data_IF_038311269223
#
_entry.id   IF_038311269223
#
_cell.length_a   1.000
_cell.length_b   1.000
_cell.length_c   1.000
_cell.angle_alpha   90.00
_cell.angle_beta   90.00
_cell.angle_gamma   90.00
#
_symmetry.space_group_name_H-M   'P 1'
#
loop_
_entity.id
_entity.type
_entity.pdbx_description
1 polymer ?
#
# COMPACT_ATOMS: atom_id res chain seq x y z
N UNK A 1 -1.61 -12.12 18.12
CA UNK A 1 -2.72 -12.41 18.29
C UNK A 1 -4.22 -11.79 18.17
N UNK A 2 -3.88 -10.80 18.20
CA UNK A 2 -4.92 -9.37 18.02
C UNK A 2 -4.67 -8.92 16.61
N UNK A 3 -3.61 -9.11 16.02
CA UNK A 3 -2.88 -8.08 14.90
C UNK A 3 -3.26 -9.14 13.90
N UNK A 4 -3.32 -10.47 13.96
CA UNK A 4 -3.88 -11.66 13.30
C UNK A 4 -5.49 -11.41 13.13
N UNK A 5 -6.44 -11.21 13.78
CA UNK A 5 -7.56 -11.13 14.31
C UNK A 5 -8.23 -9.47 13.34
N UNK A 6 -7.44 -8.53 13.63
CA UNK A 6 -7.97 -6.80 13.59
C UNK A 6 -7.46 -6.74 12.64
N UNK A 7 -6.46 -6.88 11.31
CA UNK A 7 -5.68 -6.56 10.79
C UNK A 7 -5.59 -7.32 9.47
N UNK A 8 -5.39 -8.72 9.68
CA UNK A 8 -4.80 -9.33 9.00
C UNK A 8 -6.01 -10.62 8.44
N UNK A 9 -7.43 -10.40 9.26
CA UNK A 9 -8.20 -11.70 9.14
C UNK A 9 -9.91 -10.74 9.13
N UNK A 10 -10.37 -11.54 10.05
CA UNK A 10 -11.56 -11.20 10.58
C UNK A 10 -12.31 -9.70 10.67
N UNK A 11 -11.30 -9.05 11.01
CA UNK A 11 -11.66 -7.14 11.35
C UNK A 11 -11.95 -7.09 12.54
N UNK A 12 -12.04 -5.73 13.03
CA UNK A 12 -12.52 -5.40 14.30
C UNK A 12 -13.86 -5.35 14.57
N UNK A 13 -14.97 -5.97 13.30
CA UNK A 13 -16.42 -6.15 13.02
C UNK A 13 -17.26 -6.78 13.02
N UNK A 14 -15.99 -7.97 13.07
CA UNK A 14 -16.41 -9.44 13.26
C UNK A 14 -16.86 -9.79 14.48
N UNK A 15 -16.89 -8.81 16.05
CA UNK A 15 -17.55 -9.25 17.21
C UNK A 15 -16.54 -10.22 17.76
N UNK A 16 -15.56 -10.16 17.33
CA UNK A 16 -14.73 -10.78 18.44
C UNK A 16 -14.25 -10.41 19.90
N UNK A 17 -14.34 -11.29 20.69
CA UNK A 17 -13.90 -10.83 22.19
C UNK A 17 -12.41 -10.85 22.64
N UNK A 18 -12.57 -10.04 23.99
CA UNK A 18 -10.93 -10.33 24.63
C UNK A 18 -10.67 -11.91 24.89
N UNK A 19 -11.61 -12.93 25.29
CA UNK A 19 -11.70 -13.79 25.10
C UNK A 19 -11.07 -14.84 23.49
N UNK A 20 -11.31 -14.44 22.84
CA UNK A 20 -10.88 -14.95 21.24
C UNK A 20 -9.24 -14.73 21.37
N UNK A 21 -9.15 -13.76 21.46
CA UNK A 21 -7.57 -12.84 21.24
C UNK A 21 -6.64 -13.98 21.91
N UNK A 22 -7.19 -14.17 23.77
CA UNK A 22 -6.34 -15.20 24.56
C UNK A 22 -6.02 -16.44 23.54
N UNK A 23 -7.38 -16.90 23.61
CA UNK A 23 -7.55 -18.35 22.79
C UNK A 23 -6.86 -18.48 21.84
N UNK A 24 -6.65 -17.58 20.92
CA UNK A 24 -5.99 -17.46 19.28
C UNK A 24 -4.51 -17.49 19.97
N UNK A 25 -3.72 -16.50 20.75
CA UNK A 25 -2.91 -16.50 21.42
C UNK A 25 -2.12 -18.22 22.14
N UNK A 26 -3.06 -18.75 22.21
CA UNK A 26 -2.82 -20.02 22.68
C UNK A 26 -2.35 -20.96 21.82
N UNK A 27 -3.60 -21.00 20.50
CA UNK A 27 -3.65 -21.64 19.39
C UNK A 27 -1.97 -21.00 18.53
N UNK A 28 -1.34 -20.00 18.95
CA UNK A 28 0.01 -19.47 17.72
C UNK A 28 1.28 -19.89 19.16
N UNK A 29 0.71 -20.63 20.51
CA UNK A 29 1.71 -21.17 20.93
C UNK A 29 2.68 -21.91 20.66
N UNK A 30 4.23 -22.45 20.86
CA UNK A 30 4.81 -23.93 20.63
C UNK A 30 5.37 -22.94 18.98
N UNK A 31 4.93 -22.11 18.36
CA UNK A 31 5.53 -21.75 16.74
C UNK A 31 6.83 -21.02 16.87
N UNK A 32 7.73 -21.39 16.94
CA UNK A 32 9.03 -20.88 17.41
C UNK A 32 10.00 -20.59 15.90
N UNK A 33 11.09 -19.81 16.28
CA UNK A 33 12.04 -19.51 15.34
C UNK A 33 13.26 -20.51 15.83
N UNK A 34 14.10 -20.95 14.64
CA UNK A 34 15.22 -21.61 14.51
C UNK A 34 16.45 -20.80 14.90
N UNK A 35 17.19 -20.46 15.88
CA UNK A 35 18.03 -19.19 16.22
C UNK A 35 19.39 -20.14 15.81
N UNK A 36 19.67 -19.78 14.71
CA UNK A 36 21.44 -20.02 13.95
C UNK A 36 22.53 -19.36 14.31
N UNK A 37 23.60 -19.97 15.03
CA UNK A 37 25.17 -19.14 15.35
C UNK A 37 25.26 -17.75 14.63
N UNK A 38 24.76 -17.74 13.14
CA UNK A 38 24.43 -17.02 11.96
C UNK A 38 22.44 -16.32 12.14
N UNK A 39 22.75 -15.59 12.87
CA UNK A 39 21.07 -14.67 12.47
C UNK A 39 20.51 -14.26 11.36
N UNK A 40 20.95 -14.90 10.35
CA UNK A 40 20.81 -14.49 8.99
C UNK A 40 20.31 -15.45 8.19
N UNK A 41 20.73 -16.71 8.54
CA UNK A 41 20.53 -18.15 7.66
C UNK A 41 19.33 -18.84 7.78
N UNK A 42 18.33 -18.43 8.69
CA UNK A 42 17.46 -19.25 9.04
C UNK A 42 15.87 -19.02 9.18
N UNK A 43 15.11 -18.47 8.22
CA UNK A 43 14.06 -17.91 8.23
C UNK A 43 13.18 -19.37 8.67
N UNK A 44 13.62 -20.69 9.45
CA UNK A 44 12.74 -21.42 9.96
C UNK A 44 12.70 -21.63 10.83
N UNK A 45 10.69 -21.78 10.59
CA UNK A 45 9.60 -21.89 11.84
C UNK A 45 9.27 -23.09 12.21
N UNK A 46 9.66 -23.84 13.16
CA UNK A 46 9.35 -24.74 13.35
C UNK A 46 7.91 -24.81 14.92
N UNK A 47 6.92 -25.89 14.59
CA UNK A 47 6.57 -26.13 16.15
C UNK A 47 7.56 -27.17 17.08
N UNK A 48 7.05 -26.82 18.06
CA UNK A 48 7.88 -26.80 19.45
C UNK A 48 6.37 -27.59 20.49
N UNK A 49 6.14 -28.77 20.50
CA UNK A 49 5.29 -29.11 21.29
C UNK A 49 5.12 -29.09 22.91
N UNK A 50 6.22 -28.62 23.10
CA UNK A 50 6.67 -28.47 25.07
C UNK A 50 6.41 -27.04 25.25
N UNK A 51 6.30 -26.32 24.20
CA UNK A 51 5.68 -24.74 24.42
C UNK A 51 4.56 -24.24 23.80
N UNK A 52 3.52 -25.56 23.49
CA UNK A 52 2.56 -25.26 23.47
C UNK A 52 1.53 -25.33 24.45
N UNK A 53 0.32 -24.50 24.31
CA UNK A 53 -0.66 -24.60 25.50
C UNK A 53 -1.53 -25.67 25.52
N UNK A 54 -1.51 -26.39 26.43
CA UNK A 54 -2.40 -28.10 26.32
C UNK A 54 -3.99 -27.11 26.44
N UNK A 55 -4.56 -28.14 25.83
CA UNK A 55 -6.07 -28.33 25.76
C UNK A 55 -6.91 -27.80 24.45
N UNK A 56 -7.98 -27.58 24.57
CA UNK A 56 -8.79 -27.38 23.74
C UNK A 56 -8.84 -25.98 23.26
N UNK A 57 -8.81 -25.02 22.40
CA UNK A 57 -9.21 -23.41 22.38
C UNK A 57 -10.53 -22.89 21.18
N UNK A 58 -10.99 -22.59 21.76
CA UNK A 58 -12.07 -21.84 20.84
C UNK A 58 -12.16 -20.53 20.76
N UNK A 59 -12.13 -19.99 19.41
CA UNK A 59 -12.14 -18.82 19.27
C UNK A 59 -13.07 -18.44 17.85
N UNK A 60 -13.95 -17.99 17.92
CA UNK A 60 -15.56 -16.93 17.43
C UNK A 60 -16.39 -18.42 17.36
N UNK A 61 -16.87 -18.71 18.43
CA UNK A 61 -17.20 -20.08 18.97
C UNK A 61 -16.85 -21.28 18.01
N UNK A 62 -16.00 -20.96 17.20
CA UNK A 62 -15.05 -22.97 17.34
C UNK A 62 -14.20 -23.40 17.58
N UNK A 63 -14.31 -24.68 18.22
CA UNK A 63 -13.62 -24.91 18.36
C UNK A 63 -12.27 -26.01 17.90
N UNK A 64 -10.94 -25.86 18.57
CA UNK A 64 -9.73 -26.27 17.66
C UNK A 64 -8.89 -27.44 18.60
N UNK A 65 -8.81 -28.17 17.90
CA UNK A 65 -7.99 -29.21 18.29
C UNK A 65 -6.30 -28.98 18.53
N UNK A 66 -5.42 -29.11 19.77
CA UNK A 66 -4.21 -29.01 20.24
C UNK A 66 -3.41 -29.25 19.03
N UNK A 67 -2.25 -28.46 18.90
CA UNK A 67 -1.13 -29.37 18.30
C UNK A 67 -0.84 -28.46 16.89
N UNK A 68 0.29 -28.63 15.87
CA UNK A 68 0.60 -28.11 14.79
C UNK A 68 -0.81 -27.77 13.89
N UNK A 69 -1.42 -28.55 13.64
CA UNK A 69 -2.68 -28.12 13.17
C UNK A 69 -3.65 -27.23 12.84
N UNK A 70 -3.80 -26.85 14.39
CA UNK A 70 -4.55 -25.92 14.99
C UNK A 70 -4.65 -24.20 14.59
N UNK A 71 -3.32 -23.88 14.25
CA UNK A 71 -3.35 -22.84 13.60
C UNK A 71 -3.57 -22.25 12.12
N UNK A 72 -3.23 -23.53 11.28
CA UNK A 72 -3.55 -23.38 9.80
C UNK A 72 -5.67 -24.08 9.56
N UNK A 73 -5.39 -24.60 10.58
CA UNK A 73 -7.52 -24.46 10.70
C UNK A 73 -7.55 -23.41 10.75
N UNK A 74 -7.33 -22.24 11.97
CA UNK A 74 -8.49 -21.09 12.38
C UNK A 74 -7.56 -20.03 11.23
N UNK A 75 -6.42 -20.37 10.45
CA UNK A 75 -6.42 -19.38 9.68
C UNK A 75 -7.14 -19.82 8.48
N UNK A 76 -7.16 -20.70 8.09
CA UNK A 76 -8.36 -21.27 6.70
C UNK A 76 -9.98 -20.63 7.33
N UNK A 77 -10.05 -20.85 8.49
CA UNK A 77 -11.65 -20.45 8.78
C UNK A 77 -11.61 -18.68 9.09
N UNK A 78 -11.08 -18.13 9.35
CA UNK A 78 -10.77 -16.83 9.44
C UNK A 78 -10.78 -16.11 8.28
N UNK A 79 -10.11 -16.95 7.29
CA UNK A 79 -9.87 -16.56 5.84
C UNK A 79 -11.10 -16.51 5.20
N UNK A 80 -11.79 -17.11 5.63
CA UNK A 80 -13.33 -17.98 4.86
C UNK A 80 -14.56 -17.11 5.61
N UNK A 81 -14.32 -16.42 6.82
CA UNK A 81 -15.21 -15.60 7.43
C UNK A 81 -15.87 -14.80 6.97
N UNK A 82 -17.06 -14.34 7.02
CA UNK A 82 -18.00 -13.12 6.02
C UNK A 82 -17.14 -12.04 6.60
N UNK A 83 -16.77 -11.63 7.58
CA UNK A 83 -16.51 -10.23 7.74
C UNK A 83 -14.47 -10.46 7.83
N UNK A 84 -14.14 -11.08 7.34
CA UNK A 84 -12.44 -11.15 6.52
C UNK A 84 -12.87 -10.37 4.92
N UNK A 85 -14.15 -11.38 4.86
CA UNK A 85 -13.87 -11.34 3.24
C UNK A 85 -14.81 -9.74 2.75
N UNK A 86 -15.31 -9.33 3.40
CA UNK A 86 -15.91 -7.76 3.36
C UNK A 86 -14.94 -7.20 3.66
N UNK A 87 -14.27 -7.35 4.73
CA UNK A 87 -13.34 -6.06 5.23
C UNK A 87 -12.23 -6.32 4.40
N UNK A 88 -12.02 -7.08 3.83
CA UNK A 88 -10.43 -7.40 2.71
C UNK A 88 -10.78 -6.70 0.92
N UNK A 89 -12.56 -7.27 0.86
CA UNK A 89 -12.92 -6.48 -0.33
C UNK A 89 -13.01 -4.48 -0.37
N UNK A 90 -13.10 -4.30 0.67
CA UNK A 90 -13.47 -3.15 1.59
C UNK A 90 -11.85 -2.29 1.42
N UNK A 91 -11.12 -3.21 1.60
CA UNK A 91 -9.65 -2.27 1.56
C UNK A 91 -9.39 -2.36 0.12
N UNK A 92 -9.09 -3.01 -0.42
CA UNK A 92 -8.70 -3.29 -1.89
C UNK A 92 -9.62 -2.28 -2.88
N UNK A 93 -10.89 -2.63 -2.65
CA UNK A 93 -11.68 -1.55 -3.37
C UNK A 93 -11.09 0.37 -2.82
N UNK A 94 -11.14 0.95 -1.34
CA UNK A 94 -10.32 1.84 -0.88
C UNK A 94 -9.48 1.95 -1.41
N UNK A 95 -8.00 0.71 -1.15
CA UNK A 95 -6.85 1.29 -1.91
C UNK A 95 -6.57 2.02 -3.58
N UNK A 96 -7.37 1.03 -4.01
CA UNK A 96 -7.41 1.32 -5.64
C UNK A 96 -8.34 2.28 -6.27
N UNK A 97 -9.31 2.44 -5.61
CA UNK A 97 -10.98 3.43 -6.11
C UNK A 97 -10.80 4.69 -5.22
N UNK A 98 -11.26 4.33 -4.37
CA UNK A 98 -12.23 5.51 -3.26
C UNK A 98 -12.08 5.47 -2.07
N UNK A 99 -11.86 6.42 -0.81
CA UNK A 99 -11.28 6.14 0.39
C UNK A 99 -13.17 5.78 0.71
N UNK A 100 -14.57 5.58 0.20
CA UNK A 100 -15.45 4.87 1.18
C UNK A 100 -16.44 3.91 -0.32
N UNK A 101 -15.59 3.06 -0.10
CA UNK A 101 -16.16 2.05 -1.78
C UNK A 101 -17.65 1.60 -0.80
N UNK A 102 -18.50 1.52 -2.33
CA UNK A 102 -19.95 1.09 -2.16
C UNK A 102 -19.88 -0.37 -2.50
N UNK A 103 -21.04 -0.79 -1.74
CA UNK A 103 -21.51 -2.35 -2.02
C UNK A 103 -21.27 -2.79 -3.40
N UNK A 104 -21.44 -1.97 -4.03
CA UNK A 104 -21.83 -2.03 -5.50
C UNK A 104 -20.04 -2.30 -6.32
N UNK A 105 -19.40 -1.75 -5.52
CA UNK A 105 -17.77 -1.84 -5.64
C UNK A 105 -17.32 -2.99 -4.99
N UNK A 106 -17.80 -3.63 -4.26
CA UNK A 106 -17.11 -5.04 -3.15
C UNK A 106 -17.62 -5.94 -3.82
N UNK A 107 -18.97 -6.21 -4.20
CA UNK A 107 -19.70 -7.00 -4.75
C UNK A 107 -19.08 -8.18 -5.56
N UNK A 108 -18.26 -7.75 -6.65
CA UNK A 108 -17.70 -8.49 -7.29
C UNK A 108 -16.28 -9.25 -6.90
N UNK A 109 -15.84 -8.59 -5.93
CA UNK A 109 -14.04 -9.03 -5.30
C UNK A 109 -15.28 -10.59 -3.83
N UNK A 110 -16.39 -9.82 -3.41
CA UNK A 110 -16.64 -10.83 -2.68
C UNK A 110 -17.43 -11.93 -3.65
N UNK A 111 -17.96 -12.20 -4.42
CA UNK A 111 -18.60 -13.16 -5.71
C UNK A 111 -16.83 -13.93 -5.72
N UNK A 112 -16.14 -13.46 -6.00
CA UNK A 112 -14.78 -14.01 -6.64
C UNK A 112 -13.98 -14.82 -5.65
N UNK A 113 -14.30 -14.25 -4.36
CA UNK A 113 -13.58 -14.72 -3.18
C UNK A 113 -14.49 -16.21 -2.98
N UNK A 114 -15.84 -16.14 -2.94
CA UNK A 114 -16.39 -17.30 -2.24
C UNK A 114 -16.75 -18.21 -3.09
N UNK A 115 -16.55 -17.79 -4.83
CA UNK A 115 -16.36 -18.78 -5.97
C UNK A 115 -14.74 -19.55 -5.64
N UNK A 116 -13.92 -18.74 -5.49
CA UNK A 116 -12.79 -19.55 -5.66
C UNK A 116 -12.36 -20.31 -4.04
N UNK A 117 -12.58 -19.94 -3.28
CA UNK A 117 -12.16 -20.89 -1.77
C UNK A 117 -11.10 -19.67 -1.37
N UNK A 118 -11.41 -18.39 -2.01
CA UNK A 118 -9.93 -17.48 -1.24
C UNK A 118 -8.34 -17.29 -2.01
N UNK A 119 -9.10 -18.13 -3.39
CA UNK A 119 -7.80 -18.33 -4.33
C UNK A 119 -7.25 -16.40 -4.80
N UNK A 120 -6.18 -15.98 -4.25
CA UNK A 120 -5.25 -14.77 -4.73
C UNK A 120 -5.85 -14.34 -6.19
N UNK A 121 -5.35 -15.19 -7.03
CA UNK A 121 -4.57 -14.57 -8.33
C UNK A 121 -6.53 -13.85 -8.75
N UNK A 122 -7.71 -14.80 -8.37
CA UNK A 122 -8.82 -14.98 -8.79
C UNK A 122 -9.70 -13.39 -7.84
N UNK A 123 -9.15 -13.64 -6.85
CA UNK A 123 -9.98 -12.18 -5.99
C UNK A 123 -8.89 -10.73 -6.99
N UNK A 124 -7.80 -10.81 -6.97
CA UNK A 124 -6.78 -9.60 -7.56
C UNK A 124 -7.32 -9.41 -8.60
N UNK A 125 -7.69 -10.28 -9.69
CA UNK A 125 -8.17 -10.00 -11.04
C UNK A 125 -9.33 -9.60 -10.91
N UNK A 126 -10.44 -9.76 -10.33
CA UNK A 126 -11.75 -9.14 -9.95
C UNK A 126 -11.73 -7.74 -9.62
N UNK A 127 -10.92 -7.31 -8.27
CA UNK A 127 -10.43 -6.19 -8.13
C UNK A 127 -9.79 -5.22 -8.99
N UNK A 128 -9.33 -5.75 -9.65
CA UNK A 128 -8.40 -4.68 -10.93
C UNK A 128 -9.45 -4.97 -11.99
N UNK A 129 -10.70 -5.78 -12.34
CA UNK A 129 -11.77 -5.64 -12.97
C UNK A 129 -12.74 -4.39 -12.73
N UNK A 130 -13.30 -4.32 -11.43
CA UNK A 130 -13.90 -3.53 -10.68
C UNK A 130 -13.22 -1.85 -10.54
N UNK A 131 -11.74 -1.58 -10.21
CA UNK A 131 -11.09 -0.64 -10.76
C UNK A 131 -11.18 -0.10 -11.76
N UNK A 132 -11.20 -0.85 -12.42
CA UNK A 132 -11.49 -0.39 -14.72
C UNK A 132 -12.31 0.27 -14.48
N UNK A 133 -13.31 -0.78 -14.19
CA UNK A 133 -15.12 -0.27 -14.12
C UNK A 133 -15.33 0.86 -13.64
N UNK A 134 -14.79 1.46 -12.15
CA UNK A 134 -15.17 3.01 -11.89
C UNK A 134 -13.94 3.84 -12.02
N UNK A 135 -13.13 3.79 -12.91
CA UNK A 135 -12.01 4.79 -12.93
C UNK A 135 -12.30 6.19 -13.46
N UNK A 136 -13.39 6.25 -13.81
CA UNK A 136 -14.12 7.44 -14.05
C UNK A 136 -13.92 8.59 -12.64
N UNK A 137 -14.00 8.11 -11.82
CA UNK A 137 -14.35 8.43 -10.80
C UNK A 137 -12.92 9.29 -9.92
N UNK A 138 -12.07 9.19 -10.21
CA UNK A 138 -10.85 9.76 -10.13
C UNK A 138 -10.78 10.48 -8.83
N UNK A 139 -11.38 9.98 -7.52
CA UNK A 139 -11.87 9.93 -5.94
C UNK A 139 -10.23 9.91 -4.93
N UNK A 140 -9.39 9.14 -5.31
CA UNK A 140 -8.79 8.58 -5.07
C UNK A 140 -7.20 9.65 -4.61
N UNK A 141 -7.15 10.49 -3.87
CA UNK A 141 -6.00 11.01 -3.47
C UNK A 141 -4.81 10.22 -3.40
N UNK A 142 -3.83 10.55 -4.80
CA UNK A 142 -2.59 10.04 -4.15
C UNK A 142 -1.62 10.06 -3.12
N UNK A 143 -1.67 8.23 -2.11
CA UNK A 143 -0.12 9.28 -1.41
C UNK A 143 0.95 9.23 -2.17
N UNK A 144 1.70 9.60 -1.12
CA UNK A 144 3.34 10.61 -1.64
C UNK A 144 4.03 9.41 -2.32
N UNK A 145 3.76 7.78 -2.29
CA UNK A 145 4.24 6.53 -2.89
C UNK A 145 3.94 6.89 -4.84
N UNK A 146 2.79 6.75 -4.66
CA UNK A 146 1.98 6.60 -5.90
C UNK A 146 1.90 8.02 -6.70
N UNK A 147 2.11 9.11 -6.11
CA UNK A 147 2.41 10.16 -6.78
C UNK A 147 3.57 10.11 -7.04
N UNK A 148 5.13 10.45 -6.54
CA UNK A 148 6.14 10.44 -7.13
C UNK A 148 6.22 9.28 -8.33
N UNK A 149 5.68 8.09 -8.20
CA UNK A 149 5.62 7.14 -9.22
C UNK A 149 4.83 7.61 -10.45
N UNK A 150 3.86 8.08 -9.90
CA UNK A 150 3.13 8.50 -11.69
C UNK A 150 3.87 9.71 -11.96
N UNK A 151 4.32 10.71 -11.48
CA UNK A 151 5.02 11.89 -12.11
C UNK A 151 6.64 11.08 -12.72
N UNK A 152 7.59 9.79 -12.59
CA UNK A 152 8.37 9.38 -13.05
C UNK A 152 8.02 8.62 -14.57
N UNK A 153 6.65 8.18 -14.46
CA UNK A 153 6.16 7.26 -15.33
C UNK A 153 5.88 8.38 -16.40
N UNK A 154 5.00 9.01 -16.21
CA UNK A 154 4.85 10.87 -16.79
C UNK A 154 6.13 11.15 -17.87
N UNK A 155 6.84 10.99 -17.27
CA UNK A 155 8.26 12.05 -17.45
C UNK A 155 9.27 10.79 -18.40
N UNK A 156 9.14 9.86 -18.29
CA UNK A 156 9.97 8.76 -18.92
C UNK A 156 10.92 8.96 -18.09
N UNK A 157 11.18 9.05 -16.61
CA UNK A 157 12.30 9.59 -15.98
C UNK A 157 12.96 7.92 -15.54
N UNK A 158 14.33 7.70 -15.68
CA UNK A 158 15.19 7.33 -15.58
C UNK A 158 15.61 6.83 -14.16
N UNK A 159 15.28 6.02 -13.72
CA UNK A 159 15.35 5.69 -12.28
C UNK A 159 17.01 5.44 -12.09
N UNK A 160 17.86 5.82 -11.16
CA UNK A 160 19.00 5.77 -11.12
C UNK A 160 19.30 3.71 -10.68
N UNK A 161 20.43 3.46 -11.42
CA UNK A 161 20.65 1.79 -11.17
C UNK A 161 20.82 1.49 -9.73
N UNK A 162 20.06 0.27 -9.25
CA UNK A 162 20.18 0.09 -8.29
C UNK A 162 21.28 0.14 -7.69
N UNK A 163 21.67 0.75 -6.28
CA UNK A 163 23.12 0.67 -6.37
C UNK A 163 23.14 -0.09 -4.77
N UNK A 164 24.09 -0.78 -5.41
CA UNK A 164 24.79 -2.12 -4.28
C UNK A 164 25.33 -1.56 -2.98
N UNK A 165 25.49 -0.49 -2.37
CA UNK A 165 25.58 0.15 -1.74
C UNK A 165 24.41 -0.45 -0.47
N UNK A 166 22.99 -0.42 -0.98
CA UNK A 166 22.02 -0.93 -0.54
C UNK A 166 21.99 -2.07 0.82
N UNK A 167 23.13 -2.66 0.22
CA UNK A 167 23.46 -4.19 1.19
C UNK A 167 24.25 -3.65 2.59
N UNK A 168 24.66 -2.23 2.60
CA UNK A 168 25.52 -1.73 4.25
C UNK A 168 24.64 -1.40 5.17
N UNK A 169 23.00 -1.93 4.44
CA UNK A 169 22.13 -0.89 5.73
C UNK A 169 22.39 -1.82 6.81
N UNK A 170 22.81 -3.48 6.36
CA UNK A 170 22.55 -4.04 7.83
C UNK A 170 23.78 -3.92 8.75
N UNK A 171 24.76 -3.07 8.05
CA UNK A 171 26.03 -2.92 9.55
C UNK A 171 25.70 -1.46 10.21
N UNK A 172 24.70 -0.48 9.82
CA UNK A 172 24.99 0.43 10.65
C UNK A 172 25.62 1.90 10.26
N UNK A 173 27.30 1.56 9.06
CA UNK A 173 27.60 2.42 9.28
C UNK A 173 27.78 2.64 7.64
N UNK A 174 26.88 2.63 6.68
CA UNK A 174 26.64 2.73 5.60
C UNK A 174 26.56 4.38 5.24
N UNK A 175 26.69 5.33 4.35
CA UNK A 175 26.13 6.58 3.49
C UNK A 175 24.65 6.10 3.63
N UNK A 176 23.76 7.31 4.54
CA UNK A 176 22.36 6.98 4.50
C UNK A 176 21.94 6.97 3.43
N UNK A 177 20.90 6.00 3.90
CA UNK A 177 20.61 5.45 2.17
C UNK A 177 19.01 6.33 1.91
N UNK A 178 19.02 7.61 3.27
CA UNK A 178 17.84 8.15 3.73
C UNK A 178 18.10 9.06 1.73
N UNK A 179 19.27 9.72 1.59
CA UNK A 179 19.89 10.40 0.97
C UNK A 179 19.27 10.12 -0.34
N UNK A 180 19.12 8.99 -0.63
CA UNK A 180 18.70 8.38 -2.11
C UNK A 180 17.26 9.40 -2.43
N UNK A 181 17.20 9.90 -3.46
CA UNK A 181 16.19 11.06 -3.53
C UNK A 181 14.98 10.45 -3.34
N UNK A 182 14.17 9.27 -3.66
CA UNK A 182 12.77 9.05 -3.87
C UNK A 182 12.89 8.71 -1.89
N UNK A 183 13.58 8.28 -1.21
CA UNK A 183 13.42 7.98 0.42
C UNK A 183 13.07 8.75 1.20
N UNK A 184 14.17 10.13 0.90
CA UNK A 184 13.89 11.11 1.59
C UNK A 184 12.48 12.23 1.00
N UNK A 185 12.48 11.82 -0.54
CA UNK A 185 11.69 12.95 -0.68
C UNK A 185 9.82 11.97 0.30
N UNK A 186 9.83 10.71 0.19
CA UNK A 186 8.52 9.56 0.67
C UNK A 186 8.48 10.16 2.81
N UNK A 187 9.75 9.90 2.86
CA UNK A 187 10.35 10.60 3.87
C UNK A 187 9.73 11.78 4.72
N UNK A 188 9.88 12.58 4.13
CA UNK A 188 9.82 14.14 4.10
C UNK A 188 8.12 14.76 4.07
N UNK A 189 7.57 13.53 3.03
CA UNK A 189 6.04 13.16 3.27
C UNK A 189 5.13 12.76 4.15
N UNK A 190 5.69 12.19 4.90
CA UNK A 190 5.53 11.46 6.32
C UNK A 190 5.46 9.96 5.55
N UNK A 191 5.60 9.57 4.72
CA UNK A 191 5.17 8.02 3.95
C UNK A 191 6.38 7.44 3.54
N UNK A 192 7.73 7.40 4.87
CA UNK A 192 8.72 6.39 5.33
C UNK A 192 8.31 4.70 4.54
N UNK A 193 8.56 4.44 3.77
CA UNK A 193 8.55 2.65 3.04
C UNK A 193 9.48 2.15 3.98
N UNK A 194 8.07 1.40 4.18
CA UNK A 194 8.42 -0.11 5.29
C UNK A 194 9.29 0.30 6.97
N UNK A 195 8.51 2.13 7.16
CA UNK A 195 9.07 2.33 8.51
C UNK A 195 7.73 2.78 9.32
N UNK A 196 6.32 2.04 8.92
CA UNK A 196 5.21 2.48 9.68
C UNK A 196 5.16 2.38 11.26
N UNK A 197 5.17 3.42 11.74
CA UNK A 197 5.27 3.23 13.36
C UNK A 197 3.74 1.86 13.66
N UNK A 198 2.88 1.94 13.22
CA UNK A 198 1.92 1.29 13.40
C UNK A 198 2.02 -0.25 12.93
N UNK A 199 1.30 -1.18 13.52
CA UNK A 199 1.32 -2.77 12.46
C UNK A 199 0.14 -2.21 11.13
N UNK A 200 -0.96 -1.34 11.64
CA UNK A 200 -1.92 -0.71 10.04
C UNK A 200 -1.07 -0.66 8.89
N UNK A 201 -0.02 -0.38 9.14
CA UNK A 201 0.87 0.27 8.06
C UNK A 201 -0.01 1.92 7.50
N UNK A 202 0.33 2.28 6.99
CA UNK A 202 0.04 3.84 6.53
C UNK A 202 -1.46 3.88 5.80
N UNK A 203 -1.70 5.27 6.36
CA UNK A 203 -3.32 5.42 6.08
C UNK A 203 -3.58 4.73 4.28
N UNK A 204 -5.09 4.31 4.18
CA UNK A 204 -5.47 4.58 2.56
C UNK A 204 -6.22 5.97 2.36
N UNK A 205 -6.50 6.42 3.38
CA UNK A 205 -7.48 8.11 3.39
C UNK A 205 -7.07 9.37 2.90
N UNK A 206 -7.73 9.84 2.00
CA UNK A 206 -7.34 11.21 1.38
C UNK A 206 -7.11 12.03 2.49
N UNK A 207 -7.81 12.28 3.38
CA UNK A 207 -7.32 13.54 4.32
C UNK A 207 -6.07 12.96 5.13
N UNK A 208 -5.56 11.87 5.33
CA UNK A 208 -3.80 11.41 5.99
C UNK A 208 -3.35 12.36 5.07
N UNK A 209 -3.39 12.80 3.36
CA UNK A 209 -2.48 12.89 2.86
C UNK A 209 -2.57 14.61 2.13
N UNK A 210 -3.65 15.40 2.28
CA UNK A 210 -4.33 16.26 1.76
C UNK A 210 -3.84 17.84 2.83
N UNK A 211 -3.26 17.34 3.84
CA UNK A 211 -2.79 18.09 4.46
C UNK A 211 -2.22 19.85 3.84
N UNK A 212 -2.27 21.20 4.46
CA UNK A 212 -1.37 22.07 3.56
C UNK A 212 -0.09 21.53 3.61
N UNK A 213 0.17 21.29 4.90
CA UNK A 213 1.87 21.49 4.34
C UNK A 213 2.13 20.03 3.27
N UNK A 214 1.49 19.16 3.29
CA UNK A 214 1.80 17.99 2.72
C UNK A 214 1.76 18.64 1.18
N UNK A 215 0.68 19.29 0.98
CA UNK A 215 0.12 19.80 -0.55
C UNK A 215 1.73 21.05 -1.12
N UNK A 216 2.24 21.50 0.22
CA UNK A 216 3.37 22.56 0.12
C UNK A 216 4.41 21.60 -0.35
N UNK A 217 4.67 20.23 0.29
CA UNK A 217 6.07 19.82 -0.01
C UNK A 217 5.55 19.27 -1.77
N UNK A 218 4.89 18.76 -1.71
CA UNK A 218 4.34 18.39 -3.32
C UNK A 218 4.78 19.40 -4.67
N UNK A 219 4.40 20.59 -3.70
CA UNK A 219 4.84 21.54 -5.13
C UNK A 219 6.56 22.30 -4.74
N UNK A 220 7.26 22.21 -3.79
CA UNK A 220 8.34 21.83 -3.70
C UNK A 220 9.03 20.85 -4.07
N UNK A 221 8.67 19.57 -3.97
CA UNK A 221 9.33 18.51 -4.82
C UNK A 221 9.31 18.56 -6.65
N UNK A 222 8.35 19.02 -7.10
CA UNK A 222 7.89 19.25 -8.45
C UNK A 222 8.94 20.34 -8.68
N UNK A 223 9.33 21.29 -7.58
CA UNK A 223 9.81 22.56 -8.39
C UNK A 223 11.43 21.74 -8.03
N UNK A 224 11.90 21.23 -7.33
CA UNK A 224 13.19 20.15 -7.26
C UNK A 224 13.22 19.20 -8.58
N UNK A 225 12.16 18.34 -9.06
CA UNK A 225 11.94 17.79 -9.97
C UNK A 225 12.59 18.51 -11.74
N UNK A 226 12.09 19.84 -11.42
CA UNK A 226 12.18 20.21 -12.66
C UNK A 226 13.66 21.08 -12.87
N UNK A 227 14.28 21.31 -11.85
CA UNK A 227 15.74 21.81 -11.44
C UNK A 227 16.71 20.55 -12.03
N UNK A 228 16.05 19.06 -11.34
CA UNK A 228 16.93 18.10 -11.59
C UNK A 228 16.97 17.47 -13.10
N UNK A 229 15.90 17.10 -13.64
CA UNK A 229 15.26 16.76 -15.43
C UNK A 229 16.28 17.82 -16.33
N UNK A 230 16.13 19.23 -15.80
CA UNK A 230 16.40 19.98 -16.79
C UNK A 230 15.97 20.43 -18.57
N UNK A 231 14.41 19.90 -18.13
CA UNK A 231 13.79 19.96 -19.43
C UNK A 231 14.13 21.22 -20.53
N UNK A 232 14.21 20.90 -21.71
CA UNK A 232 14.71 21.63 -22.77
C UNK A 232 13.28 22.77 -23.04
N UNK A 233 13.67 23.67 -22.40
CA UNK A 233 12.80 24.78 -21.97
C UNK A 233 12.27 25.84 -23.18
N UNK A 234 13.02 25.65 -24.45
CA UNK A 234 12.60 26.22 -25.47
C UNK A 234 11.41 26.54 -26.60
N UNK A 235 10.91 25.11 -26.97
CA UNK A 235 9.80 24.93 -27.34
C UNK A 235 8.65 24.21 -26.87
N UNK A 236 8.72 24.29 -25.21
CA UNK A 236 7.21 22.85 -24.70
C UNK A 236 7.03 21.89 -25.56
N UNK A 237 8.14 21.59 -25.49
CA UNK A 237 7.86 19.81 -26.64
C UNK A 237 7.65 19.18 -25.37
N UNK A 238 8.44 18.65 -24.52
CA UNK A 238 8.53 18.04 -22.86
C UNK A 238 7.54 18.01 -21.83
N UNK A 239 7.00 19.41 -22.17
CA UNK A 239 5.27 19.47 -21.62
C UNK A 239 4.31 18.73 -22.64
N UNK A 240 4.51 19.07 -23.72
CA UNK A 240 3.51 18.51 -24.66
C UNK A 240 3.70 16.92 -24.88
N UNK A 241 4.95 16.45 -24.93
CA UNK A 241 4.88 15.11 -24.80
C UNK A 241 4.19 14.50 -23.93
N UNK A 242 4.27 15.06 -22.30
CA UNK A 242 3.83 14.67 -21.31
C UNK A 242 2.50 14.82 -21.24
N UNK A 243 2.18 15.76 -21.97
CA UNK A 243 0.23 15.89 -21.55
C UNK A 243 -0.40 15.12 -22.74
N UNK A 244 0.50 14.83 -24.03
CA UNK A 244 -0.48 14.33 -25.16
C UNK A 244 -0.54 12.57 -24.63
N UNK A 245 0.23 11.95 -23.99
CA UNK A 245 0.57 11.11 -23.68
C UNK A 245 0.06 10.62 -22.43
N UNK A 246 -0.67 11.38 -21.42
CA UNK A 246 -1.26 10.87 -20.19
C UNK A 246 -2.26 11.70 -20.21
N UNK A 247 -3.23 12.30 -20.76
CA UNK A 247 -4.31 12.87 -20.15
C UNK A 247 -5.13 12.90 -21.87
N UNK A 248 -6.54 12.60 -21.48
CA UNK A 248 -7.15 12.31 -22.45
C UNK A 248 -7.86 13.54 -23.19
N UNK A 249 -7.58 15.26 -22.35
CA UNK A 249 -8.16 16.52 -22.84
C UNK A 249 -6.65 16.86 -22.86
N UNK A 250 -5.46 16.44 -23.83
CA UNK A 250 -4.53 17.48 -23.80
C UNK A 250 -4.22 19.19 -23.90
N UNK A 251 -5.29 19.80 -24.94
CA UNK A 251 -5.64 20.80 -25.64
C UNK A 251 -6.17 21.68 -24.48
N UNK A 252 -6.76 21.12 -23.37
CA UNK A 252 -7.25 21.66 -22.36
C UNK A 252 -6.06 21.84 -21.09
N UNK A 253 -5.56 20.85 -21.12
CA UNK A 253 -4.41 20.85 -20.30
C UNK A 253 -2.78 22.04 -20.56
N UNK A 254 -3.05 21.77 -21.98
CA UNK A 254 -2.04 22.81 -22.60
C UNK A 254 -1.72 24.02 -22.21
N UNK A 255 -3.73 24.51 -22.60
CA UNK A 255 -3.87 25.84 -22.68
C UNK A 255 -3.99 26.49 -21.56
N UNK A 256 -4.21 25.63 -19.97
CA UNK A 256 -3.87 26.20 -18.54
C UNK A 256 -1.99 26.34 -19.13
N UNK A 257 -1.46 25.41 -18.83
CA UNK A 257 0.24 25.44 -18.89
C UNK A 257 0.68 26.38 -20.04
N UNK A 258 0.42 26.78 -21.10
CA UNK A 258 0.87 27.99 -21.73
C UNK A 258 0.13 29.48 -20.87
N UNK A 259 -0.80 29.76 -20.54
CA UNK A 259 -0.83 30.80 -19.24
C UNK A 259 0.51 31.50 -18.60
N UNK A 260 1.00 30.19 -17.85
CA UNK A 260 2.28 30.51 -17.03
C UNK A 260 3.34 30.71 -18.27
N UNK A 261 4.35 31.33 -17.88
CA UNK A 261 5.02 32.48 -18.55
C UNK A 261 6.90 31.38 -18.25
N UNK A 262 6.69 31.18 -16.79
CA UNK A 262 8.35 30.49 -16.02
C UNK A 262 7.85 28.84 -16.86
N UNK A 263 8.97 28.72 -17.40
CA UNK A 263 8.46 27.11 -17.54
C UNK A 263 8.59 26.56 -15.79
N UNK A 264 9.58 26.83 -14.55
CA UNK A 264 9.46 26.15 -13.77
C UNK A 264 8.09 26.08 -12.83
N UNK A 265 7.27 27.32 -13.24
CA UNK A 265 5.65 27.14 -12.79
C UNK A 265 4.88 26.28 -13.94
N UNK A 266 5.28 26.11 -14.86
CA UNK A 266 4.37 24.95 -15.95
C UNK A 266 4.44 23.32 -14.92
N UNK A 267 6.13 23.12 -14.70
CA UNK A 267 6.19 22.15 -13.83
C UNK A 267 5.90 21.74 -12.95
N UNK A 268 5.82 22.92 -11.69
CA UNK A 268 4.84 22.65 -10.18
C UNK A 268 3.57 22.53 -10.56
N UNK A 269 2.96 23.21 -11.58
CA UNK A 269 1.00 23.31 -12.13
C UNK A 269 1.00 22.06 -12.65
N UNK A 270 2.19 21.50 -13.66
CA UNK A 270 1.46 19.94 -14.29
C UNK A 270 1.36 18.79 -13.44
N UNK A 271 2.25 18.73 -12.40
CA UNK A 271 2.24 17.67 -11.11
C UNK A 271 1.39 17.94 -9.93
N UNK A 272 0.82 18.88 -10.37
CA UNK A 272 0.03 19.13 -8.95
C UNK A 272 -1.71 19.64 -9.28
N UNK A 273 -1.62 19.14 -10.74
CA UNK A 273 -2.90 19.17 -11.32
C UNK A 273 -4.04 18.38 -10.45
N UNK A 274 -5.30 18.38 -10.12
CA UNK A 274 -6.49 17.67 -9.38
C UNK A 274 -6.27 16.09 -10.14
N UNK A 275 -6.00 16.20 -11.70
CA UNK A 275 -5.78 14.62 -12.59
C UNK A 275 -4.22 13.91 -11.99
N UNK A 276 -3.54 14.54 -11.73
CA UNK A 276 -2.39 13.95 -11.37
C UNK A 276 -2.20 13.54 -9.69
N UNK A 277 -2.74 14.56 -8.74
CA UNK A 277 -3.34 14.44 -7.40
C UNK A 277 -3.99 13.26 -7.06
N UNK A 278 -5.03 12.95 -7.95
CA UNK A 278 -5.89 12.05 -7.56
C UNK A 278 -6.08 10.86 -9.00
N UNK A 279 -6.41 9.25 -8.62
CA UNK A 279 -6.26 8.48 -9.66
C UNK A 279 -7.63 8.14 -9.47
#
# INVERSE_FOLDING_TARGET
>A
ARELLELHTVSPNSGYKQEDIVQMAYIMTGWRHKWGKKRLETGDVHFDSEYHQPGKKKVLGKEYIKGKKALSLAIKDFSNHPSCIEFIAMKLCRYLITDYPSKEMMAPIIKAWKKSDGYLPEIHKAAIEVAFKFNDKHNKFQNPENWWLQMGRMTDAKWPPRDDRFDSYQTGYGPDPYQAKPHKFMKDMGHHPYLSQQPNGYSDLTEDWISSELVIRRLLYARQGYINLKPDNKNNEFYEKVVNNNFDNPEKIMSILRKNQKPIDKHILLFNLPQVLRA
#
